data_IF_708789748928
#
_entry.id   IF_708789748928
#
_cell.length_a   1.000
_cell.length_b   1.000
_cell.length_c   1.000
_cell.angle_alpha   90.00
_cell.angle_beta   90.00
_cell.angle_gamma   90.00
#
_symmetry.space_group_name_H-M   'P 1'
#
loop_
_entity.id
_entity.type
_entity.pdbx_description
1 polymer ?
#
# COMPACT_ATOMS: atom_id res chain seq x y z
N UNK A 1 15.48 -5.32 -29.77
CA UNK A 1 15.96 -4.00 -28.81
C UNK A 1 14.96 -3.73 -27.52
N UNK A 2 13.32 -3.83 -27.53
CA UNK A 2 13.03 -3.55 -26.73
C UNK A 2 12.61 -4.47 -25.27
N UNK A 3 13.40 -5.76 -25.45
CA UNK A 3 13.34 -6.32 -24.61
C UNK A 3 14.11 -6.06 -22.85
N UNK A 4 15.27 -5.23 -23.42
CA UNK A 4 16.60 -4.94 -22.64
C UNK A 4 15.96 -3.67 -22.21
N UNK A 5 15.56 -2.94 -22.46
CA UNK A 5 14.96 -1.69 -22.31
C UNK A 5 13.68 -1.57 -20.87
N UNK A 6 12.43 -2.75 -21.28
CA UNK A 6 11.66 -3.46 -20.34
C UNK A 6 12.37 -3.78 -19.00
N UNK A 7 13.35 -4.86 -19.17
CA UNK A 7 13.98 -5.64 -17.98
C UNK A 7 15.24 -4.36 -17.11
N UNK A 8 15.20 -3.20 -17.47
CA UNK A 8 16.26 -2.75 -17.25
C UNK A 8 15.00 -1.66 -16.35
N UNK A 9 13.70 -1.16 -16.80
CA UNK A 9 13.00 -0.19 -15.86
C UNK A 9 11.93 -1.81 -15.13
N UNK A 10 12.00 -2.75 -15.15
CA UNK A 10 11.52 -3.63 -13.82
C UNK A 10 12.56 -3.48 -12.76
N UNK A 11 14.20 -3.22 -13.30
CA UNK A 11 14.88 -3.27 -12.19
C UNK A 11 15.22 -2.17 -11.50
N UNK A 12 14.59 -1.26 -12.09
CA UNK A 12 14.97 -0.02 -11.23
C UNK A 12 13.46 0.43 -10.72
N UNK A 13 12.35 0.07 -11.08
CA UNK A 13 11.32 -0.61 -10.23
C UNK A 13 11.38 -1.42 -8.84
N UNK A 14 12.19 -2.49 -9.31
CA UNK A 14 12.29 -3.02 -8.02
C UNK A 14 13.22 -2.64 -6.84
N UNK A 15 14.66 -1.85 -7.13
CA UNK A 15 15.03 -0.91 -6.77
C UNK A 15 14.62 0.38 -5.90
N UNK A 16 13.70 0.91 -6.43
CA UNK A 16 12.77 1.97 -5.53
C UNK A 16 12.29 1.34 -4.68
N UNK A 17 11.33 0.13 -5.21
CA UNK A 17 10.58 -0.46 -4.40
C UNK A 17 10.90 -0.70 -2.55
N UNK A 18 12.50 -1.59 -3.04
CA UNK A 18 13.49 -2.08 -1.81
C UNK A 18 13.43 -0.66 -1.22
N UNK A 19 14.24 0.37 -2.18
CA UNK A 19 14.65 1.67 -1.12
C UNK A 19 13.49 2.61 -0.20
N UNK A 20 12.51 2.27 -0.58
CA UNK A 20 11.30 2.84 -0.08
C UNK A 20 10.75 2.13 1.05
N UNK A 21 11.18 0.89 1.03
CA UNK A 21 10.94 -0.49 2.04
C UNK A 21 12.15 -0.16 3.74
N UNK A 22 13.69 0.31 2.92
CA UNK A 22 14.21 0.59 3.84
C UNK A 22 13.99 2.02 4.71
N UNK A 23 13.75 2.77 3.77
CA UNK A 23 12.91 4.49 4.70
C UNK A 23 11.57 4.09 5.14
N UNK A 24 10.63 3.02 5.04
CA UNK A 24 9.67 2.99 5.90
C UNK A 24 10.38 1.93 7.15
N UNK A 25 11.55 1.26 7.25
CA UNK A 25 12.02 0.83 8.66
C UNK A 25 13.01 1.59 9.34
N UNK A 26 13.32 2.83 8.62
CA UNK A 26 14.32 3.48 9.17
C UNK A 26 13.41 4.63 9.39
N UNK A 27 12.37 4.88 9.69
CA UNK A 27 11.06 6.06 10.28
C UNK A 27 10.92 7.19 9.46
N UNK A 28 11.49 6.94 8.00
CA UNK A 28 11.53 8.42 6.89
C UNK A 28 10.53 7.97 5.84
N UNK A 29 9.21 8.02 6.57
CA UNK A 29 7.72 8.16 5.58
C UNK A 29 7.89 8.89 4.43
N UNK A 30 8.22 9.73 4.41
CA UNK A 30 8.21 11.12 3.85
C UNK A 30 9.28 10.68 2.05
N UNK A 31 10.75 10.17 2.70
CA UNK A 31 11.14 9.55 1.62
C UNK A 31 10.54 8.54 0.92
N UNK A 32 10.17 7.40 1.42
CA UNK A 32 9.26 6.08 0.76
C UNK A 32 7.98 6.94 0.17
N UNK A 33 7.26 8.04 1.02
CA UNK A 33 6.03 8.45 -0.02
C UNK A 33 6.85 9.33 -1.68
N UNK A 34 7.83 9.73 -1.43
CA UNK A 34 8.54 10.44 -2.58
C UNK A 34 8.92 9.34 -3.70
N UNK A 35 8.92 7.91 -3.33
CA UNK A 35 10.10 6.92 -4.12
C UNK A 35 8.95 6.39 -4.51
N UNK A 36 7.68 5.67 -3.78
CA UNK A 36 6.72 5.31 -4.35
C UNK A 36 5.70 5.87 -5.10
N UNK A 37 5.50 7.34 -4.93
CA UNK A 37 4.88 8.36 -5.71
C UNK A 37 5.45 8.42 -7.43
N UNK A 38 7.10 8.71 -7.42
CA UNK A 38 7.30 7.67 -8.64
C UNK A 38 7.20 6.85 -9.60
N UNK A 39 7.24 5.73 -8.45
CA UNK A 39 6.82 4.54 -9.17
C UNK A 39 5.49 4.76 -9.89
N UNK A 40 4.14 4.62 -9.15
CA UNK A 40 3.30 5.11 -9.21
C UNK A 40 2.84 6.03 -10.57
N UNK A 41 3.49 7.24 -10.34
CA UNK A 41 3.15 8.40 -11.40
C UNK A 41 4.23 7.99 -12.89
N UNK A 42 5.08 7.18 -12.63
CA UNK A 42 5.75 5.93 -13.89
C UNK A 42 4.57 4.63 -14.41
N UNK A 43 3.58 4.84 -13.62
CA UNK A 43 2.45 3.62 -14.07
C UNK A 43 3.29 2.04 -13.80
N UNK A 44 4.43 2.34 -12.74
CA UNK A 44 5.34 0.97 -12.44
C UNK A 44 5.02 0.67 -11.30
N UNK A 45 3.79 0.95 -10.45
CA UNK A 45 3.23 1.21 -9.29
C UNK A 45 2.08 -0.55 -9.66
N UNK A 46 2.30 -1.28 -8.84
CA UNK A 46 1.29 -2.54 -8.30
C UNK A 46 0.83 -2.32 -7.03
N UNK A 47 -0.66 -2.85 -7.04
CA UNK A 47 -0.96 -2.15 -6.00
C UNK A 47 -0.71 -2.34 -4.63
N UNK A 48 0.18 -3.04 -4.21
CA UNK A 48 0.52 -3.51 -2.79
C UNK A 48 1.66 -2.36 -3.10
N UNK A 49 2.11 -1.75 -3.94
CA UNK A 49 3.12 -0.30 -3.51
C UNK A 49 2.15 0.68 -3.74
N UNK A 50 0.99 1.18 -4.45
CA UNK A 50 -0.31 1.83 -3.84
C UNK A 50 -0.37 2.11 -2.73
N UNK A 51 -0.77 0.84 -1.84
CA UNK A 51 -0.97 0.47 -0.63
C UNK A 51 0.05 0.79 0.09
N UNK A 52 1.16 0.70 -0.22
CA UNK A 52 1.92 1.41 0.74
C UNK A 52 2.47 2.36 0.86
N UNK A 53 2.31 3.16 -0.41
CA UNK A 53 2.66 4.67 -0.84
C UNK A 53 1.46 5.24 0.15
N UNK A 54 0.18 4.52 -0.05
CA UNK A 54 -0.54 5.60 1.22
C UNK A 54 -0.28 5.04 2.77
N UNK A 55 -0.05 4.14 3.13
CA UNK A 55 0.56 3.61 4.58
C UNK A 55 1.74 4.69 4.81
N UNK A 56 2.77 5.33 3.65
CA UNK A 56 3.84 6.10 3.94
C UNK A 56 3.56 7.84 3.81
N UNK A 57 2.47 7.93 3.22
CA UNK A 57 1.54 9.35 3.02
C UNK A 57 0.93 9.46 4.58
N UNK A 58 0.53 8.27 5.08
CA UNK A 58 -0.02 8.55 6.30
C UNK A 58 0.41 8.55 7.55
N UNK A 59 1.83 8.00 7.53
CA UNK A 59 2.69 8.64 8.45
C UNK A 59 3.89 9.67 8.73
N UNK A 60 3.34 9.95 7.06
CA UNK A 60 4.06 11.48 7.09
C UNK A 60 3.23 12.91 7.31
N UNK A 61 2.45 12.26 7.99
CA UNK A 61 1.08 13.44 8.24
C UNK A 61 -0.01 13.81 7.16
N UNK A 62 0.17 13.33 5.85
CA UNK A 62 -0.80 13.65 5.33
C UNK A 62 -1.97 12.45 4.98
N UNK A 63 -2.75 12.63 5.68
CA UNK A 63 -3.85 11.42 5.88
C UNK A 63 -4.80 11.79 4.24
N UNK A 64 -4.92 12.91 4.02
CA UNK A 64 -6.41 13.26 2.67
C UNK A 64 -5.42 12.74 1.36
N UNK A 65 -3.83 12.60 1.19
CA UNK A 65 -3.42 12.15 -0.40
C UNK A 65 -3.11 10.34 0.21
N UNK A 66 -3.05 9.94 1.55
CA UNK A 66 -3.30 8.77 1.41
C UNK A 66 -4.82 8.00 1.29
N UNK A 67 -5.91 8.86 1.92
CA UNK A 67 -7.32 8.79 1.16
C UNK A 67 -7.25 8.68 -0.24
N UNK A 68 -6.82 9.63 -0.79
CA UNK A 68 -6.71 10.01 -2.58
C UNK A 68 -5.69 8.44 -3.08
N UNK A 69 -5.25 8.31 -2.38
CA UNK A 69 -4.50 7.11 -3.27
C UNK A 69 -5.32 5.65 -2.77
N UNK A 70 -6.11 5.71 -2.02
CA UNK A 70 -6.76 4.37 -1.40
C UNK A 70 -7.67 4.41 -2.54
N UNK A 71 -8.37 5.18 -2.46
CA UNK A 71 -9.25 5.28 -3.34
C UNK A 71 -9.12 4.86 -5.21
N UNK A 72 -7.95 5.20 -5.68
CA UNK A 72 -7.35 4.71 -6.47
C UNK A 72 -7.52 3.50 -6.83
N UNK A 73 -6.43 2.86 -5.56
CA UNK A 73 -6.20 1.09 -5.88
C UNK A 73 -7.86 0.45 -5.30
N UNK A 74 -8.65 1.22 -5.22
CA UNK A 74 -10.26 0.88 -4.97
C UNK A 74 -10.41 0.96 -6.40
N UNK A 75 -10.90 1.77 -6.99
CA UNK A 75 -10.94 1.72 -8.24
C UNK A 75 -10.44 1.15 -9.24
N UNK A 76 -8.90 0.21 -9.19
CA UNK A 76 -8.56 -0.62 -9.71
C UNK A 76 -8.93 -2.10 -9.54
N UNK A 77 -10.01 -1.82 -8.15
CA UNK A 77 -10.29 -3.49 -8.24
C UNK A 77 -9.53 -4.03 -7.23
N UNK A 78 -8.44 -3.92 -6.77
CA UNK A 78 -7.26 -4.04 -6.06
C UNK A 78 -7.34 -4.09 -4.28
N UNK A 79 -8.37 -4.93 -4.01
CA UNK A 79 -9.02 -4.76 -2.73
C UNK A 79 -8.69 -5.69 -2.19
N UNK A 80 -7.45 -6.11 -0.94
CA UNK A 80 -7.04 -6.97 -0.54
C UNK A 80 -6.80 -6.57 1.61
N UNK A 81 -6.76 -7.17 2.14
CA UNK A 81 -6.67 -7.02 3.92
C UNK A 81 -5.34 -6.22 3.81
N UNK A 82 -4.58 -5.65 3.39
CA UNK A 82 -3.32 -4.62 3.53
C UNK A 82 -4.44 -3.06 3.00
N UNK A 83 -5.02 -3.14 1.72
CA UNK A 83 -5.84 -2.02 1.73
C UNK A 83 -6.91 -2.07 2.91
N UNK A 84 -7.40 -2.54 3.03
CA UNK A 84 -8.56 -2.13 4.02
C UNK A 84 -7.75 -2.22 5.97
N UNK A 85 -6.81 -2.33 5.94
CA UNK A 85 -5.80 -1.66 7.40
C UNK A 85 -5.66 -0.52 7.18
N UNK A 86 -5.24 -0.36 6.20
CA UNK A 86 -4.16 1.26 6.11
C UNK A 86 -5.34 1.86 5.68
N UNK A 87 -6.85 1.49 4.81
CA UNK A 87 -7.90 2.22 5.41
C UNK A 87 -8.84 2.42 5.95
N UNK A 88 -8.60 1.37 7.30
CA UNK A 88 -9.21 1.61 8.59
C UNK A 88 -7.85 2.44 9.36
N UNK A 89 -7.34 2.67 8.98
CA UNK A 89 -5.66 3.76 10.05
C UNK A 89 -5.88 4.92 9.37
N UNK A 90 -6.27 5.48 8.22
CA UNK A 90 -6.47 6.50 7.28
C UNK A 90 -8.24 7.36 8.03
N UNK A 91 -8.89 6.33 7.86
CA UNK A 91 -10.24 6.65 8.69
C UNK A 91 -9.96 6.89 10.00
N UNK A 92 -8.81 6.96 10.93
CA UNK A 92 -8.95 6.85 12.06
C UNK A 92 -8.69 8.18 12.41
N UNK A 93 -7.50 8.42 11.61
CA UNK A 93 -6.58 9.68 11.43
C UNK A 93 -7.49 10.96 10.85
N UNK A 94 -8.47 10.85 10.31
CA UNK A 94 -9.85 11.95 9.65
C UNK A 94 -10.93 11.89 10.44
N UNK A 95 -10.77 11.20 11.58
CA UNK A 95 -11.74 10.99 12.72
C UNK A 95 -13.42 10.79 12.02
N UNK A 96 -12.99 9.76 11.19
CA UNK A 96 -14.38 8.72 11.01
C UNK A 96 -14.73 7.40 11.60
N UNK A 97 -14.89 7.45 12.22
CA UNK A 97 -15.08 6.40 13.12
C UNK A 97 -15.84 5.02 12.78
N UNK A 98 -16.69 5.33 12.55
CA UNK A 98 -18.05 4.36 11.86
C UNK A 98 -17.63 3.25 10.77
N UNK A 99 -16.47 4.56 9.73
CA UNK A 99 -16.22 3.72 8.33
C UNK A 99 -15.06 3.29 8.74
N UNK A 100 -13.54 3.76 9.71
CA UNK A 100 -12.70 2.94 10.08
C UNK A 100 -12.91 1.72 10.66
N UNK A 101 -14.04 1.45 11.57
CA UNK A 101 -14.88 0.38 12.05
C UNK A 101 -15.07 -0.89 11.03
N UNK A 102 -15.73 -0.37 9.89
CA UNK A 102 -16.15 -0.99 8.95
C UNK A 102 -15.44 -1.57 8.16
N UNK A 103 -14.35 -0.65 7.81
CA UNK A 103 -12.81 -1.34 7.16
C UNK A 103 -11.96 -2.05 8.10
N UNK A 104 -12.22 -2.03 9.27
CA UNK A 104 -11.08 -2.89 10.32
C UNK A 104 -12.18 -4.29 10.19
N UNK A 105 -13.47 -4.65 10.06
CA UNK A 105 -14.29 -6.03 10.18
C UNK A 105 -13.74 -6.81 8.68
N UNK A 106 -13.42 -5.72 8.03
CA UNK A 106 -13.24 -6.37 6.15
C UNK A 106 -12.00 -6.85 6.45
N UNK A 107 -11.19 -6.12 6.93
CA UNK A 107 -9.57 -6.89 7.50
C UNK A 107 -9.44 -8.08 8.08
N UNK A 108 -10.05 -8.22 9.27
CA UNK A 108 -10.03 -8.89 10.23
C UNK A 108 -11.05 -10.39 9.51
N UNK A 109 -12.11 -10.23 8.80
CA UNK A 109 -12.69 -11.13 7.75
C UNK A 109 -11.60 -11.94 6.93
N UNK A 110 -10.75 -10.96 6.18
CA UNK A 110 -10.01 -11.34 4.87
C UNK A 110 -9.09 -11.97 5.71
N UNK A 111 -8.16 -11.68 6.88
CA UNK A 111 -7.19 -12.46 7.59
C UNK A 111 -7.67 -14.11 8.28
N UNK A 112 -8.94 -14.04 8.83
CA UNK A 112 -9.16 -15.55 9.35
C UNK A 112 -9.67 -16.25 7.94
N UNK A 113 -9.84 -15.93 6.64
CA UNK A 113 -10.19 -16.38 5.86
C UNK A 113 -8.41 -17.36 5.56
N UNK A 114 -7.39 -16.61 6.12
CA UNK A 114 -5.88 -17.45 5.41
C UNK A 114 -5.49 -17.88 6.24
N UNK A 115 -6.23 -18.58 7.61
CA UNK A 115 -5.66 -19.69 8.19
C UNK A 115 -5.64 -21.06 7.76
N UNK A 116 -3.95 -21.97 7.10
CA UNK A 116 -4.49 -23.08 6.65
C UNK A 116 -4.98 -23.98 7.91
N UNK A 117 -5.35 -25.01 7.48
CA UNK A 117 -6.11 -26.49 7.98
C UNK A 117 -5.13 -27.14 8.50
N UNK A 118 -4.66 -27.13 10.31
CA UNK A 118 -3.86 -28.05 10.62
C UNK A 118 -3.43 -29.30 9.63
N UNK A 119 -2.38 -29.57 8.87
CA UNK A 119 -1.57 -30.81 8.84
C UNK A 119 -1.78 -31.86 10.27
N UNK A 120 -2.92 -32.68 9.84
CA UNK A 120 -2.90 -34.08 10.79
C UNK A 120 -1.43 -34.56 10.34
N UNK A 121 -0.93 -34.53 11.42
CA UNK A 121 0.36 -35.94 11.42
C UNK A 121 -0.34 -37.23 11.42
#
# INVERSE_FOLDING_TARGET
MTAIASALNDTHAEMLSLLASIYMENNRPEKAAVLLAALDTLGLAQPRQRVALALAQLRAGKPADAQATLERVAMSGAIDGAFHLVRAQVLTVLERPQEAGAAMRAYVALRGATTPTPVTA
#
